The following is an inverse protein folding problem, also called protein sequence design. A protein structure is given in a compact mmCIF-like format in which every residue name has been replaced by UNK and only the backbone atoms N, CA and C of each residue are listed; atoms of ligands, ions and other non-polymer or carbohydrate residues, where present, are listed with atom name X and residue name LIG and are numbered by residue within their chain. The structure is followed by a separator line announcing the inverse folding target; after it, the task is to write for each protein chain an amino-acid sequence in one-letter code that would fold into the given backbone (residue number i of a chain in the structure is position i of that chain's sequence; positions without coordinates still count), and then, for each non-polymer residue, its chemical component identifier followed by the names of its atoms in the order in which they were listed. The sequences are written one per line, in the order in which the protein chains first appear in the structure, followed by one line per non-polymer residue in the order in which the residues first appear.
data_IF_012046890767
#
_entry.id   IF_012046890767
#
_cell.length_a   1.000
_cell.length_b   1.000
_cell.length_c   1.000
_cell.angle_alpha   90.00
_cell.angle_beta   90.00
_cell.angle_gamma   90.00
#
_symmetry.space_group_name_H-M   'P 1'
#
loop_
_entity.id
_entity.type
_entity.pdbx_description
1 polymer ?
#
# COMPACT_ATOMS: atom_id res chain seq x y z
N UNK A 1 -2.06 -46.83 15.28
CA UNK A 1 -2.56 -46.39 16.69
C UNK A 1 -1.55 -46.18 17.56
N UNK A 2 -0.61 -44.64 16.80
CA UNK A 2 -0.36 -44.14 18.47
C UNK A 2 -1.15 -43.77 19.58
N UNK A 3 -0.63 -44.50 20.44
CA UNK A 3 -1.12 -43.86 22.05
C UNK A 3 -0.95 -42.60 21.93
N UNK A 4 -2.03 -42.33 22.46
CA UNK A 4 -2.07 -40.60 22.62
C UNK A 4 -1.26 -40.68 24.37
N UNK A 5 -0.59 -39.77 24.25
CA UNK A 5 -0.25 -39.63 25.91
C UNK A 5 -1.24 -39.34 26.80
N UNK A 6 -1.53 -40.05 27.94
CA UNK A 6 -2.57 -39.66 28.76
C UNK A 6 -2.79 -38.50 29.50
N UNK A 7 -3.55 -38.05 29.93
CA UNK A 7 -4.22 -36.63 30.14
C UNK A 7 -3.24 -36.10 31.19
N UNK A 8 -2.82 -37.18 32.47
CA UNK A 8 -1.89 -36.60 33.44
C UNK A 8 -0.45 -36.65 32.86
N UNK A 9 0.50 -37.03 31.80
CA UNK A 9 1.44 -37.05 31.62
C UNK A 9 1.84 -35.79 30.63
N UNK A 10 0.47 -35.31 29.79
CA UNK A 10 0.43 -34.07 29.65
C UNK A 10 0.73 -32.54 30.37
N UNK A 11 -0.31 -33.38 31.47
CA UNK A 11 -0.10 -32.28 32.71
C UNK A 11 1.14 -31.58 33.46
N UNK A 12 2.17 -32.87 33.42
CA UNK A 12 2.96 -32.91 34.12
C UNK A 12 4.35 -32.18 33.11
N UNK A 13 4.20 -32.31 31.78
CA UNK A 13 5.01 -31.47 30.71
C UNK A 13 4.52 -29.69 30.93
N UNK A 14 3.16 -29.41 31.18
CA UNK A 14 2.48 -28.05 31.25
C UNK A 14 2.88 -27.44 32.35
N UNK A 15 3.61 -28.05 33.68
CA UNK A 15 3.42 -27.63 34.45
C UNK A 15 5.72 -27.29 34.56
N UNK A 16 6.14 -27.77 34.01
CA UNK A 16 7.31 -27.38 33.83
C UNK A 16 7.69 -26.07 32.76
N UNK A 17 6.53 -25.93 32.13
CA UNK A 17 6.70 -24.39 31.07
C UNK A 17 6.45 -23.19 31.81
N UNK A 18 6.28 -23.49 33.18
CA UNK A 18 5.93 -22.26 33.98
C UNK A 18 7.02 -22.11 34.63
N UNK A 19 7.97 -21.00 35.32
CA UNK A 19 8.96 -20.21 36.26
C UNK A 19 10.34 -21.51 36.13
N UNK A 20 10.13 -22.16 34.70
CA UNK A 20 11.41 -22.92 34.08
C UNK A 20 12.70 -22.25 34.16
N UNK A 21 13.18 -21.08 34.34
CA UNK A 21 14.82 -20.35 34.11
C UNK A 21 15.84 -21.40 34.55
N UNK A 22 15.75 -21.84 36.04
CA UNK A 22 16.61 -23.05 36.51
C UNK A 22 16.35 -24.31 35.45
N UNK A 23 15.74 -24.57 35.49
CA UNK A 23 15.12 -25.85 34.74
C UNK A 23 16.04 -26.11 33.22
N UNK A 24 15.67 -24.76 32.04
CA UNK A 24 16.13 -24.34 31.31
C UNK A 24 17.48 -24.24 31.04
N UNK A 25 18.18 -23.46 31.65
CA UNK A 25 19.70 -22.86 32.28
C UNK A 25 20.15 -24.45 32.14
N UNK A 26 19.84 -25.81 32.86
CA UNK A 26 20.64 -26.42 33.04
C UNK A 26 20.51 -27.82 32.26
N UNK A 27 19.46 -27.48 31.33
CA UNK A 27 19.14 -28.77 30.60
C UNK A 27 19.83 -28.67 29.20
N UNK A 28 20.30 -29.59 28.84
CA UNK A 28 20.95 -30.10 27.34
C UNK A 28 20.13 -29.45 25.96
N UNK A 29 18.58 -30.34 26.53
CA UNK A 29 17.83 -30.21 25.26
C UNK A 29 16.72 -29.59 25.99
N UNK A 30 15.93 -28.71 25.00
CA UNK A 30 14.69 -27.95 25.27
C UNK A 30 13.59 -28.68 23.67
N UNK A 31 12.35 -28.39 24.82
CA UNK A 31 11.32 -29.13 23.66
C UNK A 31 10.40 -27.83 23.29
N UNK A 32 9.64 -27.09 22.80
CA UNK A 32 8.26 -26.16 22.43
C UNK A 32 7.47 -27.20 22.86
N UNK A 33 6.05 -27.42 23.41
CA UNK A 33 4.89 -27.68 23.35
C UNK A 33 4.18 -27.42 22.24
N UNK A 34 4.30 -25.84 22.14
CA UNK A 34 3.22 -25.24 20.83
C UNK A 34 3.93 -26.14 19.22
N UNK A 35 4.58 -25.26 19.05
CA UNK A 35 5.28 -25.59 17.95
C UNK A 35 5.78 -27.15 17.56
N UNK A 36 6.22 -28.11 18.26
CA UNK A 36 6.13 -29.04 18.30
C UNK A 36 8.27 -29.90 17.99
N UNK A 37 8.63 -27.99 18.27
CA UNK A 37 10.07 -28.56 18.09
C UNK A 37 11.25 -28.94 19.15
N UNK A 38 11.78 -29.76 19.01
CA UNK A 38 13.14 -30.33 20.01
C UNK A 38 14.15 -29.04 19.08
N UNK A 39 15.18 -28.69 20.09
CA UNK A 39 16.00 -27.52 20.16
C UNK A 39 17.18 -27.99 21.28
N UNK A 40 18.52 -27.33 21.24
CA UNK A 40 19.47 -27.32 22.31
C UNK A 40 18.86 -26.01 23.29
N UNK A 41 18.78 -26.15 24.16
CA UNK A 41 18.26 -25.46 25.28
C UNK A 41 19.07 -23.96 25.19
N UNK A 42 20.20 -24.05 24.57
CA UNK A 42 21.18 -22.49 24.94
C UNK A 42 20.78 -21.54 23.93
N UNK A 43 19.94 -22.18 22.72
CA UNK A 43 19.18 -21.71 21.88
C UNK A 43 18.05 -20.27 22.67
N UNK A 44 17.64 -20.82 23.85
CA UNK A 44 16.84 -19.85 24.51
C UNK A 44 17.26 -18.88 24.96
N UNK A 45 16.92 -17.15 24.33
CA UNK A 45 17.42 -15.85 24.74
C UNK A 45 16.55 -15.19 25.19
N UNK A 46 15.21 -15.49 25.31
CA UNK A 46 14.19 -14.19 25.76
C UNK A 46 13.45 -15.47 26.41
N UNK A 47 12.60 -14.43 27.65
CA UNK A 47 11.75 -14.66 28.76
C UNK A 47 10.40 -14.14 28.86
N UNK A 48 9.36 -14.98 29.15
CA UNK A 48 8.15 -13.96 29.61
C UNK A 48 7.89 -13.72 30.86
N UNK A 49 8.44 -12.94 31.47
CA UNK A 49 8.10 -12.25 32.90
C UNK A 49 6.85 -11.55 33.50
N UNK A 50 5.52 -11.52 32.14
CA UNK A 50 4.67 -10.71 31.83
C UNK A 50 3.57 -11.17 33.49
N UNK A 51 3.87 -12.26 33.79
CA UNK A 51 3.50 -13.03 35.46
C UNK A 51 4.55 -12.55 36.51
N UNK A 52 3.52 -12.33 37.20
CA UNK A 52 4.31 -11.56 38.78
C UNK A 52 5.14 -13.38 39.51
N UNK A 53 5.94 -12.83 39.40
CA UNK A 53 6.98 -13.88 40.45
C UNK A 53 7.36 -15.03 39.23
N UNK A 54 6.88 -15.31 38.09
CA UNK A 54 6.89 -16.39 36.66
C UNK A 54 8.04 -15.86 35.85
N UNK A 55 9.43 -16.62 35.43
CA UNK A 55 10.33 -16.35 33.89
C UNK A 55 9.36 -17.62 33.21
N UNK A 56 9.22 -17.44 32.72
CA UNK A 56 9.34 -18.87 31.72
C UNK A 56 9.54 -18.62 29.74
N UNK A 57 10.44 -19.45 29.70
CA UNK A 57 11.21 -19.86 28.71
C UNK A 57 10.70 -19.45 27.02
N UNK A 58 10.65 -17.96 26.10
CA UNK A 58 10.47 -18.30 24.74
C UNK A 58 10.81 -19.37 24.03
N UNK A 59 9.95 -19.97 23.53
CA UNK A 59 10.71 -20.34 22.18
C UNK A 59 11.45 -19.69 21.21
N UNK A 60 12.59 -19.89 20.64
CA UNK A 60 13.07 -19.01 19.94
C UNK A 60 13.00 -19.25 18.51
N UNK A 61 12.35 -20.21 18.47
CA UNK A 61 11.22 -20.20 17.14
C UNK A 61 10.01 -19.99 16.52
N UNK A 62 9.08 -19.95 17.42
CA UNK A 62 8.16 -19.91 17.70
C UNK A 62 7.16 -18.55 18.74
N UNK A 63 8.57 -18.03 19.33
CA UNK A 63 8.25 -17.29 20.33
C UNK A 63 6.81 -17.38 21.71
N UNK A 64 6.68 -18.84 21.50
CA UNK A 64 5.61 -19.31 22.53
C UNK A 64 5.98 -19.53 23.59
N UNK A 65 6.09 -18.99 24.90
CA UNK A 65 6.39 -19.33 26.85
C UNK A 65 5.98 -20.81 27.11
N UNK A 66 5.99 -21.93 26.20
CA UNK A 66 5.46 -23.39 26.17
C UNK A 66 6.39 -24.17 25.90
N UNK A 67 7.49 -23.84 26.91
CA UNK A 67 9.07 -24.62 26.34
C UNK A 67 9.42 -25.62 27.51
N UNK A 68 10.16 -26.35 27.56
CA UNK A 68 10.36 -28.05 28.77
C UNK A 68 11.81 -27.97 28.46
N UNK A 69 12.28 -28.57 29.72
CA UNK A 69 13.97 -28.28 29.07
C UNK A 69 14.08 -30.31 29.63
N UNK A 70 14.93 -30.67 29.20
CA UNK A 70 15.25 -32.22 29.84
C UNK A 70 16.23 -32.14 31.10
N UNK A 71 16.32 -31.38 31.94
CA UNK A 71 16.58 -31.18 33.52
C UNK A 71 15.35 -31.42 34.22
N UNK A 72 13.90 -31.25 33.94
CA UNK A 72 12.89 -31.60 34.28
C UNK A 72 12.42 -33.44 34.92
N UNK A 73 13.74 -34.13 34.06
CA UNK A 73 13.66 -35.57 33.54
C UNK A 73 12.65 -35.79 33.18
N UNK A 74 11.70 -35.23 32.10
CA UNK A 74 10.73 -35.85 31.28
C UNK A 74 11.54 -36.00 29.86
N UNK A 75 10.94 -36.61 28.91
CA UNK A 75 11.16 -37.40 27.73
C UNK A 75 11.33 -35.86 26.74
N UNK A 76 12.32 -35.56 26.50
CA UNK A 76 12.07 -34.09 25.32
C UNK A 76 13.00 -34.57 24.10
N UNK A 77 12.27 -35.72 23.40
CA UNK A 77 12.19 -36.15 22.16
C UNK A 77 11.36 -35.62 20.86
N UNK A 78 11.63 -35.60 19.78
CA UNK A 78 10.54 -35.06 18.82
C UNK A 78 9.37 -35.87 18.54
N UNK A 79 9.17 -37.37 18.94
CA UNK A 79 8.37 -38.02 18.78
C UNK A 79 7.27 -37.39 19.97
N UNK A 80 7.64 -37.34 21.26
CA UNK A 80 6.79 -37.00 23.03
C UNK A 80 6.43 -35.28 22.47
N UNK A 81 7.60 -34.96 21.92
CA UNK A 81 6.88 -33.26 22.09
C UNK A 81 6.05 -32.81 20.84
N UNK A 82 6.28 -33.56 19.41
CA UNK A 82 4.91 -33.62 18.77
C UNK A 82 3.62 -33.94 18.66
N UNK A 83 4.07 -35.32 19.70
CA UNK A 83 2.35 -35.78 19.78
C UNK A 83 1.96 -34.85 20.80
N UNK A 84 2.58 -33.97 22.11
CA UNK A 84 2.19 -33.00 22.44
C UNK A 84 1.69 -32.15 21.85
N UNK A 85 1.99 -31.43 21.29
CA UNK A 85 1.83 -30.21 20.31
C UNK A 85 0.31 -30.34 19.26
N UNK A 86 0.40 -31.87 18.85
CA UNK A 86 -0.88 -32.30 18.24
C UNK A 86 -2.04 -32.46 18.92
N UNK A 87 -1.86 -32.62 20.07
CA UNK A 87 -3.09 -32.98 21.24
C UNK A 87 -3.80 -31.25 21.80
N UNK A 88 -5.58 -31.07 21.19
CA UNK A 88 -6.08 -30.71 21.46
C UNK A 88 -6.25 -29.47 22.73
N UNK A 89 -6.19 -30.53 23.59
CA UNK A 89 -6.02 -30.50 24.94
C UNK A 89 -4.57 -29.91 25.73
N UNK A 90 -3.26 -29.95 25.16
CA UNK A 90 -2.14 -29.89 25.77
C UNK A 90 -1.78 -28.34 26.22
N UNK A 91 -2.03 -27.29 25.88
CA UNK A 91 -1.94 -26.17 25.52
C UNK A 91 -3.06 -25.53 25.94
N UNK A 92 -3.23 -24.35 27.39
CA UNK A 92 -4.44 -24.05 27.19
C UNK A 92 -3.69 -22.66 27.47
N UNK A 93 -3.63 -21.81 26.07
CA UNK A 93 -3.52 -20.65 26.07
C UNK A 93 -4.50 -19.67 26.33
N UNK A 94 -4.28 -18.37 26.75
CA UNK A 94 -4.41 -17.17 27.07
C UNK A 94 -5.30 -16.76 25.86
N UNK A 95 -6.54 -15.99 25.47
CA UNK A 95 -6.37 -15.56 24.13
C UNK A 95 -5.52 -14.46 23.97
N UNK A 96 -4.88 -13.67 24.81
CA UNK A 96 -3.63 -12.74 24.55
C UNK A 96 -2.34 -13.26 23.78
N UNK A 97 -2.27 -14.48 24.16
CA UNK A 97 -1.11 -15.36 23.63
C UNK A 97 -1.43 -15.87 22.49
N UNK A 98 -2.57 -16.37 21.80
CA UNK A 98 -2.47 -17.13 20.87
C UNK A 98 -2.98 -15.60 19.94
N UNK A 99 -3.72 -14.60 20.31
CA UNK A 99 -3.74 -13.50 19.12
C UNK A 99 -2.00 -12.71 19.11
N UNK A 100 -1.61 -12.91 19.76
CA UNK A 100 0.00 -12.10 20.06
C UNK A 100 0.90 -12.49 19.14
N UNK A 101 0.76 -14.25 19.02
CA UNK A 101 1.44 -15.45 17.97
C UNK A 101 1.10 -15.14 16.50
N UNK A 102 -0.36 -15.07 16.36
CA UNK A 102 -0.93 -14.50 14.97
C UNK A 102 -0.57 -13.66 14.47
N UNK A 103 -0.65 -12.48 15.42
CA UNK A 103 0.24 -10.76 14.68
C UNK A 103 1.49 -11.05 14.62
N UNK A 104 2.04 -11.69 15.45
CA UNK A 104 3.55 -11.92 14.98
C UNK A 104 3.91 -12.60 13.49
N UNK A 105 3.10 -13.87 13.78
CA UNK A 105 3.78 -14.40 11.93
C UNK A 105 3.06 -13.35 10.75
N UNK A 106 1.81 -12.99 10.87
CA UNK A 106 1.34 -12.31 10.25
C UNK A 106 2.10 -10.97 9.80
N UNK A 107 2.89 -10.10 10.78
CA UNK A 107 4.00 -9.48 10.73
C UNK A 107 5.57 -9.92 10.43
N UNK A 108 5.46 -10.98 10.17
CA UNK A 108 7.25 -11.62 9.57
C UNK A 108 7.89 -11.66 10.48
N UNK A 109 7.28 -11.50 12.01
CA UNK A 109 8.25 -11.79 13.02
C UNK A 109 8.38 -13.19 13.43
N UNK A 110 7.92 -14.05 12.91
CA UNK A 110 7.91 -15.28 13.44
C UNK A 110 8.33 -16.27 12.29
N UNK A 111 9.71 -17.41 12.42
CA UNK A 111 9.99 -18.10 11.42
C UNK A 111 8.90 -18.30 10.15
N UNK A 112 9.19 -18.29 9.18
CA UNK A 112 8.16 -19.18 8.01
C UNK A 112 8.60 -20.40 8.04
N UNK A 113 7.99 -21.35 9.17
CA UNK A 113 8.16 -23.03 8.88
C UNK A 113 6.94 -23.33 8.59
N UNK A 114 6.99 -24.83 8.36
CA UNK A 114 5.14 -25.45 8.10
C UNK A 114 4.75 -25.76 9.69
N UNK A 115 5.32 -26.26 10.68
CA UNK A 115 4.95 -26.01 12.10
C UNK A 115 4.66 -24.56 12.49
N UNK A 116 4.94 -23.37 12.20
CA UNK A 116 4.44 -21.90 12.51
C UNK A 116 3.13 -21.50 11.89
N UNK A 117 3.15 -22.41 10.63
CA UNK A 117 1.81 -21.77 9.68
C UNK A 117 1.28 -22.91 10.41
N UNK A 118 1.39 -24.11 10.22
CA UNK A 118 0.02 -24.87 10.90
C UNK A 118 -0.35 -24.41 12.23
N UNK A 119 0.48 -24.31 13.06
CA UNK A 119 0.05 -23.24 14.62
C UNK A 119 -0.64 -22.06 14.34
N UNK A 120 0.06 -21.40 13.40
CA UNK A 120 -0.50 -20.05 12.64
C UNK A 120 -2.67 -20.51 12.56
N UNK A 121 -2.69 -21.22 11.73
CA UNK A 121 -3.84 -21.48 11.29
C UNK A 121 -4.67 -22.36 12.36
N UNK A 122 -4.07 -23.41 13.16
CA UNK A 122 -5.10 -24.03 14.70
C UNK A 122 -5.62 -22.38 15.75
N UNK A 123 -4.50 -21.61 15.52
CA UNK A 123 -4.65 -20.48 16.44
C UNK A 123 -5.93 -19.36 16.10
N UNK A 124 -5.72 -19.40 14.52
CA UNK A 124 -6.78 -18.30 13.57
C UNK A 124 -8.26 -18.81 14.00
N UNK A 125 -8.00 -20.46 13.84
CA UNK A 125 -9.55 -21.33 13.89
C UNK A 125 -10.33 -20.87 14.91
N UNK A 126 -9.38 -21.13 16.14
CA UNK A 126 -9.55 -21.21 17.74
C UNK A 126 -10.19 -19.81 17.70
N UNK A 127 -9.35 -18.39 17.51
CA UNK A 127 -10.26 -17.20 17.56
C UNK A 127 -11.42 -16.90 16.89
N UNK A 128 -11.38 -17.58 15.85
CA UNK A 128 -12.81 -17.23 14.46
C UNK A 128 -14.00 -17.87 15.35
N UNK A 129 -13.74 -19.20 15.51
CA UNK A 129 -15.04 -19.56 16.47
C UNK A 129 -15.88 -19.00 17.53
N UNK A 130 -14.52 -18.15 17.98
CA UNK A 130 -14.97 -17.04 19.05
C UNK A 130 -15.59 -16.26 18.67
N UNK A 131 -15.91 -15.63 17.56
CA UNK A 131 -16.09 -14.49 17.13
C UNK A 131 -15.11 -13.48 15.76
N UNK A 132 -14.29 -13.56 16.66
CA UNK A 132 -12.88 -12.89 16.58
C UNK A 132 -13.29 -12.07 14.74
N UNK A 133 -12.87 -11.01 14.46
CA UNK A 133 -13.28 -10.48 13.51
C UNK A 133 -11.72 -10.24 12.43
N UNK A 134 -10.78 -10.15 13.05
CA UNK A 134 -9.37 -10.22 12.81
C UNK A 134 -8.85 -11.64 12.12
N UNK A 135 -9.09 -12.70 13.21
CA UNK A 135 -9.22 -14.16 12.76
C UNK A 135 -9.83 -14.38 11.28
N UNK A 136 -10.85 -13.60 11.30
CA UNK A 136 -11.81 -13.91 10.04
C UNK A 136 -10.84 -13.13 8.49
N UNK A 137 -10.65 -12.27 8.67
CA UNK A 137 -9.77 -11.51 8.03
C UNK A 137 -8.56 -12.26 7.25
N UNK A 138 -7.25 -12.58 8.48
CA UNK A 138 -6.18 -13.65 8.56
C UNK A 138 -6.40 -14.85 7.95
N UNK A 139 -7.35 -15.49 8.01
CA UNK A 139 -7.90 -16.49 7.15
C UNK A 139 -7.82 -16.43 6.03
N UNK A 140 -8.94 -15.86 5.85
CA UNK A 140 -9.40 -15.01 4.33
C UNK A 140 -7.96 -15.18 3.60
N UNK A 141 -7.13 -14.07 4.22
CA UNK A 141 -6.20 -13.87 3.51
C UNK A 141 -5.38 -15.26 3.25
N UNK A 142 -4.98 -15.53 3.65
CA UNK A 142 -4.05 -16.43 3.72
C UNK A 142 -4.48 -17.82 3.20
N UNK A 143 -6.09 -17.80 2.99
CA UNK A 143 -6.50 -18.99 1.65
C UNK A 143 -6.61 -18.12 0.56
N UNK A 144 -6.40 -16.94 0.32
CA UNK A 144 -6.61 -15.74 -0.75
C UNK A 144 -5.27 -15.94 -1.68
N UNK A 145 -4.30 -15.51 -0.51
CA UNK A 145 -2.78 -15.36 -1.22
C UNK A 145 -2.10 -16.80 -1.61
N UNK A 146 -2.53 -18.34 -0.27
CA UNK A 146 -1.43 -19.03 -0.03
C UNK A 146 -0.20 -18.17 0.86
N UNK A 147 0.24 -20.01 0.72
CA UNK A 147 1.77 -19.42 1.25
C UNK A 147 2.63 -20.25 0.88
N UNK A 148 4.22 -20.68 0.64
CA UNK A 148 5.06 -21.38 0.14
C UNK A 148 4.77 -23.00 0.50
N UNK A 149 4.25 -23.01 1.91
CA UNK A 149 3.93 -24.83 2.22
C UNK A 149 2.22 -24.66 1.84
N UNK A 150 1.01 -23.84 1.36
CA UNK A 150 0.26 -24.06 1.49
C UNK A 150 -0.62 -22.87 0.22
N UNK A 151 -0.78 -23.95 -1.10
CA UNK A 151 -1.18 -23.42 -1.97
C UNK A 151 -2.87 -22.22 -1.55
N UNK A 152 -2.83 -21.23 -2.55
CA UNK A 152 -4.07 -20.48 -1.88
C UNK A 152 -5.48 -21.89 -1.95
N UNK A 153 -6.45 -21.33 -1.31
CA UNK A 153 -7.83 -22.20 -1.74
C UNK A 153 -9.01 -21.10 -1.38
N UNK A 154 -9.23 -20.51 -2.98
CA UNK A 154 -10.10 -19.66 -2.65
C UNK A 154 -11.57 -19.87 -2.31
N UNK A 155 -11.92 -21.25 -2.17
CA UNK A 155 -13.23 -21.45 -1.59
C UNK A 155 -12.95 -21.46 -0.07
N UNK A 156 -11.85 -21.22 0.72
CA UNK A 156 -12.01 -21.59 1.85
C UNK A 156 -11.82 -19.66 2.24
N UNK A 157 -11.00 -19.11 1.05
CA UNK A 157 -10.92 -18.04 1.63
C UNK A 157 -12.18 -17.17 1.02
N UNK A 158 -12.88 -17.70 0.07
CA UNK A 158 -14.53 -17.10 0.28
C UNK A 158 -15.96 -17.74 1.63
N UNK A 159 -14.99 -18.64 2.09
CA UNK A 159 -16.07 -19.00 3.36
C UNK A 159 -15.36 -17.82 4.23
N UNK A 160 -14.37 -17.62 4.09
CA UNK A 160 -14.07 -16.45 5.52
C UNK A 160 -14.34 -14.72 4.86
N UNK A 161 -14.37 -14.33 3.73
CA UNK A 161 -14.80 -13.22 3.62
C UNK A 161 -16.17 -13.01 2.94
N UNK A 162 -17.19 -14.46 3.18
CA UNK A 162 -17.92 -14.23 3.56
C UNK A 162 -18.91 -14.55 4.57
N UNK A 163 -18.24 -14.46 5.44
CA UNK A 163 -18.27 -14.35 7.06
C UNK A 163 -19.26 -12.93 7.27
N UNK A 164 -20.38 -12.86 7.92
CA UNK A 164 -21.53 -11.54 8.43
C UNK A 164 -20.71 -10.93 9.51
N UNK A 165 -19.91 -11.09 9.58
CA UNK A 165 -19.04 -10.31 10.94
C UNK A 165 -17.86 -9.11 9.75
N UNK A 166 -18.25 -9.58 8.69
CA UNK A 166 -16.89 -8.53 7.86
C UNK A 166 -17.37 -7.95 6.86
N UNK A 167 -19.19 -7.78 7.06
CA UNK A 167 -20.20 -7.12 6.24
C UNK A 167 -19.66 -5.35 6.32
N UNK A 168 -18.95 -4.72 7.82
CA UNK A 168 -18.76 -3.44 7.68
C UNK A 168 -17.34 -3.79 7.77
N UNK A 169 -16.41 -4.83 7.14
CA UNK A 169 -14.75 -4.30 6.93
C UNK A 169 -14.32 -3.93 5.55
N UNK A 170 -13.74 -2.85 5.34
CA UNK A 170 -13.77 -2.43 4.11
C UNK A 170 -12.97 -3.32 3.00
N UNK A 171 -11.85 -3.47 3.84
CA UNK A 171 -10.88 -4.56 3.35
C UNK A 171 -11.08 -6.09 3.10
N UNK A 172 -12.43 -6.40 3.85
CA UNK A 172 -12.99 -7.78 3.93
C UNK A 172 -13.81 -8.03 2.12
N UNK A 173 -14.40 -6.30 2.33
CA UNK A 173 -15.28 -6.26 0.95
C UNK A 173 -14.58 -6.34 -0.13
N UNK A 174 -13.89 -5.60 -0.52
CA UNK A 174 -12.67 -5.64 -1.65
C UNK A 174 -12.46 -7.43 -1.83
N UNK A 175 -11.46 -8.24 -0.94
CA UNK A 175 -11.16 -9.47 -1.20
C UNK A 175 -12.51 -10.01 -1.48
N UNK A 176 -13.26 -9.58 -1.03
CA UNK A 176 -14.86 -10.26 -1.55
C UNK A 176 -15.77 -10.56 -2.94
N UNK A 177 -14.92 -8.25 -3.69
CA UNK A 177 -15.82 -8.38 -4.56
C UNK A 177 -14.52 -9.08 -5.29
N UNK A 178 -13.45 -9.06 -5.42
CA UNK A 178 -12.34 -9.33 -5.97
C UNK A 178 -12.57 -11.30 -6.00
N UNK A 179 -13.07 -12.01 -5.35
CA UNK A 179 -13.85 -13.50 -5.46
C UNK A 179 -14.40 -13.58 -6.19
N UNK A 180 -15.81 -12.24 -6.39
CA UNK A 180 -17.06 -12.11 -6.97
C UNK A 180 -16.56 -11.71 -8.51
N UNK A 181 -15.63 -11.05 -9.04
CA UNK A 181 -15.11 -11.01 -9.88
C UNK A 181 -14.78 -12.65 -10.41
N UNK A 182 -13.87 -12.99 -10.30
CA UNK A 182 -13.12 -14.07 -10.60
C UNK A 182 -13.78 -15.36 -10.40
N UNK A 183 -14.24 -15.37 -9.73
CA UNK A 183 -15.10 -16.60 -9.33
C UNK A 183 -13.96 -17.72 -8.78
N UNK A 184 -14.74 -18.84 -8.07
CA UNK A 184 -13.87 -20.02 -7.71
C UNK A 184 -14.00 -21.34 -7.77
N UNK A 185 -13.89 -22.58 -7.88
CA UNK A 185 -13.84 -23.65 -8.23
C UNK A 185 -15.43 -24.06 -8.11
N UNK A 186 -15.95 -23.57 -6.74
CA UNK A 186 -17.56 -24.18 -6.22
C UNK A 186 -18.55 -22.59 -6.15
N UNK A 187 -17.89 -21.73 -6.69
CA UNK A 187 -18.53 -20.20 -6.55
C UNK A 187 -18.94 -19.52 -7.74
N UNK A 188 -19.39 -19.76 -8.29
CA UNK A 188 -19.58 -18.55 -9.83
C UNK A 188 -19.26 -17.36 -9.16
N UNK A 189 -18.76 -16.09 -10.48
CA UNK A 189 -18.52 -15.19 -10.59
C UNK A 189 -19.77 -14.30 -10.76
N UNK A 190 -20.02 -12.98 -10.54
CA UNK A 190 -20.89 -12.37 -10.13
C UNK A 190 -20.56 -11.18 -10.16
N UNK A 191 -20.80 -10.55 -11.43
CA UNK A 191 -20.24 -8.65 -11.79
C UNK A 191 -21.20 -7.96 -11.14
N UNK A 192 -22.52 -7.96 -10.66
CA UNK A 192 -23.65 -7.34 -9.95
C UNK A 192 -23.11 -7.11 -8.77
N UNK A 193 -22.84 -8.74 -8.02
CA UNK A 193 -23.01 -8.69 -6.63
C UNK A 193 -21.49 -8.13 -6.39
N UNK A 194 -20.31 -8.48 -7.08
CA UNK A 194 -19.17 -7.68 -7.29
C UNK A 194 -19.48 -5.85 -7.48
N UNK A 195 -19.99 -5.37 -8.09
CA UNK A 195 -20.39 -4.04 -7.70
C UNK A 195 -21.33 -3.68 -6.65
N UNK A 196 -21.96 -4.59 -6.63
CA UNK A 196 -22.94 -3.79 -5.41
C UNK A 196 -22.00 -3.81 -3.92
N UNK A 197 -20.77 -5.10 -3.88
CA UNK A 197 -20.21 -4.89 -2.94
C UNK A 197 -19.01 -4.08 -2.43
N UNK A 198 -18.26 -3.51 -3.76
CA UNK A 198 -17.32 -2.24 -4.09
C UNK A 198 -18.06 -1.27 -3.31
N UNK A 199 -19.59 -0.90 -4.31
CA UNK A 199 -19.93 0.51 -3.30
C UNK A 199 -20.40 0.17 -2.34
N UNK A 200 -20.57 -0.97 -1.37
CA UNK A 200 -20.75 -0.56 0.18
C UNK A 200 -19.33 -0.84 0.16
N UNK A 201 -18.45 -0.92 -0.17
CA UNK A 201 -16.61 -0.44 0.51
C UNK A 201 -16.66 0.68 0.88
N UNK A 202 -16.91 1.50 -1.02
CA UNK A 202 -16.81 2.74 -1.00
C UNK A 202 -17.59 3.57 -0.36
N UNK A 203 -18.77 3.48 0.43
CA UNK A 203 -19.36 4.27 1.08
C UNK A 203 -18.69 3.56 2.77
N UNK A 204 -17.97 2.73 3.00
CA UNK A 204 -17.41 2.79 4.41
C UNK A 204 -16.01 3.52 4.24
N UNK A 205 -15.90 4.53 3.12
CA UNK A 205 -14.21 5.04 2.94
C UNK A 205 -13.32 4.34 1.97
N UNK A 206 -13.50 3.08 1.76
CA UNK A 206 -12.35 2.72 0.96
C UNK A 206 -11.81 3.06 -0.56
N UNK A 207 -10.99 4.24 -0.02
CA UNK A 207 -10.67 4.75 -1.85
C UNK A 207 -10.16 3.48 -2.36
N UNK A 208 -9.35 2.22 -2.39
CA UNK A 208 -9.11 1.09 -3.01
C UNK A 208 -10.30 0.75 -3.34
N UNK A 209 -11.38 0.48 -3.10
CA UNK A 209 -12.77 -0.02 -3.31
C UNK A 209 -13.67 1.25 -4.57
N UNK A 210 -13.09 2.54 -4.29
CA UNK A 210 -13.37 3.49 -5.30
C UNK A 210 -12.70 3.14 -6.51
N UNK A 211 -11.53 3.37 -7.65
CA UNK A 211 -11.15 3.03 -8.27
C UNK A 211 -11.62 1.83 -8.77
N UNK A 212 -11.10 0.45 -8.19
CA UNK A 212 -12.47 -0.22 -9.02
C UNK A 212 -13.34 -0.58 -9.32
N UNK A 213 -14.57 0.26 -8.24
CA UNK A 213 -15.77 0.80 -8.71
C UNK A 213 -15.82 1.52 -9.84
N UNK A 214 -15.02 2.29 -10.24
CA UNK A 214 -14.70 2.50 -11.36
C UNK A 214 -14.48 2.40 -12.66
N UNK A 215 -13.32 1.29 -12.55
CA UNK A 215 -13.30 0.02 -13.51
C UNK A 215 -14.35 -0.54 -14.12
N UNK A 216 -15.19 -1.08 -13.18
CA UNK A 216 -16.89 -1.30 -13.79
C UNK A 216 -17.76 -0.91 -14.55
N UNK A 217 -17.38 0.77 -14.20
CA UNK A 217 -18.40 1.77 -14.45
C UNK A 217 -18.18 2.05 -16.13
N UNK A 218 -16.44 2.04 -16.23
CA UNK A 218 -15.74 2.65 -16.98
C UNK A 218 -16.11 1.27 -18.54
N UNK A 219 -16.14 -0.19 -18.04
CA UNK A 219 -16.41 -1.46 -18.56
C UNK A 219 -18.32 -1.50 -18.91
N UNK A 220 -18.58 -0.80 -17.73
CA UNK A 220 -20.20 -1.78 -17.88
C UNK A 220 -20.44 -3.11 -17.18
N UNK A 221 -19.61 -3.48 -16.70
CA UNK A 221 -19.30 -5.09 -16.02
C UNK A 221 -20.33 -4.88 -14.75
N UNK A 222 -21.38 -5.64 -14.46
CA UNK A 222 -22.14 -5.39 -13.33
C UNK A 222 -23.27 -4.42 -13.25
N UNK A 223 -22.87 -3.60 -13.97
CA UNK A 223 -23.32 -2.05 -13.73
C UNK A 223 -23.68 -1.40 -15.24
N UNK A 224 -24.50 -0.50 -15.55
CA UNK A 224 -24.52 0.30 -16.55
C UNK A 224 -23.50 0.88 -16.88
N UNK A 225 -22.59 1.24 -18.10
CA UNK A 225 -21.78 1.95 -18.54
C UNK A 225 -22.22 3.18 -18.56
N UNK A 226 -20.79 4.26 -17.55
CA UNK A 226 -21.05 5.48 -17.26
C UNK A 226 -20.01 5.84 -16.86
N UNK A 227 -19.22 6.40 -18.39
CA UNK A 227 -17.71 6.29 -18.36
C UNK A 227 -17.44 8.03 -17.77
N UNK A 228 -18.70 8.73 -17.72
CA UNK A 228 -18.41 10.30 -16.98
C UNK A 228 -18.51 10.23 -15.32
N UNK A 229 -19.25 9.16 -14.79
CA UNK A 229 -19.20 8.54 -13.69
C UNK A 229 -17.94 8.36 -13.04
N UNK A 230 -16.78 7.43 -14.33
CA UNK A 230 -15.62 6.66 -13.98
C UNK A 230 -14.93 7.76 -13.91
N UNK A 231 -14.61 8.40 -14.89
CA UNK A 231 -13.87 9.81 -14.66
C UNK A 231 -13.74 10.42 -13.65
N UNK A 232 -14.86 10.89 -12.72
CA UNK A 232 -15.11 11.31 -12.03
C UNK A 232 -14.60 10.80 -10.58
N UNK A 233 -14.77 9.38 -10.70
CA UNK A 233 -14.50 8.37 -9.46
C UNK A 233 -12.89 8.28 -9.88
N UNK A 234 -12.33 8.09 -10.88
CA UNK A 234 -10.79 8.27 -10.89
C UNK A 234 -9.92 9.18 -10.62
N UNK A 235 -10.93 10.77 -10.71
CA UNK A 235 -9.93 11.88 -10.33
C UNK A 235 -9.89 11.58 -8.80
N UNK A 236 -10.93 11.20 -8.72
CA UNK A 236 -11.15 11.45 -6.67
C UNK A 236 -9.61 10.31 -5.99
N UNK A 237 -9.97 9.36 -6.80
CA UNK A 237 -9.11 8.35 -6.31
C UNK A 237 -7.39 8.66 -6.12
N UNK A 238 -7.54 9.65 -7.35
CA UNK A 238 -5.44 10.27 -7.88
C UNK A 238 -5.90 10.95 -6.67
N UNK A 239 -6.54 12.09 -6.75
CA UNK A 239 -5.95 12.85 -5.03
C UNK A 239 -6.21 12.47 -3.91
N UNK A 240 -6.88 11.10 -3.77
CA UNK A 240 -6.52 10.43 -2.15
C UNK A 240 -5.27 9.80 -2.64
N UNK A 241 -4.97 9.02 -3.62
CA UNK A 241 -3.47 8.41 -3.48
C UNK A 241 -2.25 9.15 -3.95
N UNK A 242 -2.93 10.10 -4.29
CA UNK A 242 -2.07 11.35 -4.57
C UNK A 242 -1.25 11.75 -2.74
N UNK A 243 -2.51 11.93 -2.24
CA UNK A 243 -2.06 12.30 -0.63
C UNK A 243 -1.09 11.76 0.42
N UNK A 244 -2.24 10.39 -0.41
CA UNK A 244 -1.53 8.91 1.08
C UNK A 244 -0.18 8.57 0.34
N UNK A 245 0.09 8.38 -0.89
CA UNK A 245 1.38 8.25 -1.20
C UNK A 245 2.76 8.91 -0.82
N UNK A 246 2.30 10.47 -1.11
CA UNK A 246 2.78 11.49 0.03
C UNK A 246 3.12 11.83 1.41
N UNK A 247 2.40 10.53 2.08
CA UNK A 247 2.28 10.01 3.21
C UNK A 247 3.53 9.19 3.94
N UNK A 248 3.21 7.66 2.59
CA UNK A 248 3.77 6.47 2.58
C UNK A 248 3.43 5.68 1.31
N UNK A 249 5.14 6.17 1.07
CA UNK A 249 5.12 5.82 -0.31
C UNK A 249 4.63 3.91 -0.59
N UNK A 250 5.63 3.67 0.22
CA UNK A 250 5.79 2.34 0.03
C UNK A 250 4.10 1.53 0.20
N UNK A 251 3.41 1.77 1.11
CA UNK A 251 2.15 1.27 1.23
C UNK A 251 1.41 1.70 -0.23
N UNK A 252 1.84 3.43 -0.85
CA UNK A 252 -0.15 3.43 -1.53
C UNK A 252 0.78 3.69 -3.22
N UNK A 253 2.03 3.41 -3.51
CA UNK A 253 2.64 3.43 -4.60
C UNK A 253 2.01 2.70 -5.81
N UNK A 254 1.43 1.01 -5.75
CA UNK A 254 0.94 0.50 -6.33
C UNK A 254 -0.34 0.80 -6.91
N UNK A 255 -1.39 1.14 -5.52
CA UNK A 255 -2.46 1.20 -5.59
C UNK A 255 -2.94 2.95 -6.76
N UNK A 256 -1.80 3.64 -6.44
CA UNK A 256 -1.33 5.14 -7.40
C UNK A 256 -0.93 4.82 -8.91
N UNK A 257 -0.26 4.33 -8.96
CA UNK A 257 0.08 3.44 -10.06
C UNK A 257 -1.20 3.35 -11.07
N UNK A 258 -1.75 2.07 -10.53
CA UNK A 258 -3.00 1.54 -11.10
C UNK A 258 -4.18 2.74 -11.66
N UNK A 259 -4.07 3.72 -10.72
CA UNK A 259 -5.38 4.87 -10.89
C UNK A 259 -4.58 6.27 -11.90
N UNK A 260 -3.52 6.01 -11.82
CA UNK A 260 -2.76 7.20 -12.81
C UNK A 260 -2.74 6.39 -14.37
N UNK A 261 -2.72 4.81 -14.51
CA UNK A 261 -2.89 4.28 -15.50
C UNK A 261 -4.02 4.20 -16.12
N UNK A 262 -4.83 4.18 -15.53
CA UNK A 262 -6.23 4.42 -15.34
C UNK A 262 -6.92 5.67 -16.55
N UNK A 263 -6.21 6.79 -15.75
CA UNK A 263 -6.45 8.16 -16.18
C UNK A 263 -6.24 8.66 -17.48
N UNK A 264 -5.00 7.93 -17.70
CA UNK A 264 -4.08 8.32 -18.53
C UNK A 264 -4.85 7.74 -20.02
N UNK A 265 -5.82 6.59 -20.50
CA UNK A 265 -6.36 6.17 -20.97
C UNK A 265 -7.84 6.89 -21.04
N UNK A 266 -8.22 7.61 -20.28
CA UNK A 266 -9.22 8.36 -20.48
C UNK A 266 -9.09 9.52 -21.00
N UNK A 267 -7.71 10.34 -20.86
CA UNK A 267 -6.98 10.98 -21.93
C UNK A 267 -7.21 10.94 -23.16
N UNK A 268 -6.40 9.57 -23.09
CA UNK A 268 -5.80 9.23 -24.06
C UNK A 268 -7.13 9.07 -25.44
N UNK A 269 -8.28 8.59 -24.70
CA UNK A 269 -9.43 8.53 -25.65
C UNK A 269 -10.32 9.57 -25.50
N UNK A 270 -9.76 10.61 -25.25
CA UNK A 270 -10.85 11.87 -25.36
C UNK A 270 -11.88 12.22 -24.24
N UNK A 271 -11.87 11.27 -23.83
CA UNK A 271 -13.52 11.01 -22.84
C UNK A 271 -13.91 12.62 -22.43
N UNK A 272 -14.80 13.14 -22.62
CA UNK A 272 -15.90 14.21 -22.09
C UNK A 272 -14.53 15.27 -22.23
N UNK A 273 -13.43 15.24 -22.34
CA UNK A 273 -12.08 16.19 -22.22
C UNK A 273 -11.79 16.87 -23.52
N UNK A 274 -11.65 16.03 -25.02
CA UNK A 274 -11.07 16.05 -25.63
C UNK A 274 -9.46 15.22 -25.23
N UNK A 275 -9.13 14.65 -26.37
CA UNK A 275 -7.83 14.00 -26.39
C UNK A 275 -6.73 15.07 -25.94
N UNK A 276 -6.08 14.82 -24.50
CA UNK A 276 -5.11 15.67 -24.03
C UNK A 276 -3.72 14.64 -23.91
N UNK A 277 -2.95 14.81 -24.97
CA UNK A 277 -1.80 13.71 -24.81
C UNK A 277 -1.12 13.92 -24.04
N UNK A 278 -1.01 15.36 -23.73
CA UNK A 278 0.29 15.56 -22.71
C UNK A 278 -0.10 15.55 -20.81
N UNK A 279 -1.54 15.57 -20.70
CA UNK A 279 -1.56 15.14 -19.44
C UNK A 279 -1.91 13.25 -19.37
N UNK A 280 -2.40 13.04 -20.37
CA UNK A 280 -1.81 11.15 -20.49
C UNK A 280 -0.57 10.78 -20.35
N UNK A 281 0.66 11.31 -20.73
CA UNK A 281 1.97 10.66 -20.86
C UNK A 281 2.55 11.19 -19.86
N UNK A 282 2.67 12.05 -19.23
CA UNK A 282 2.78 12.83 -17.50
C UNK A 282 2.14 11.80 -16.50
N UNK A 283 0.58 11.39 -16.49
CA UNK A 283 0.25 10.12 -16.07
C UNK A 283 0.61 8.78 -16.35
N UNK A 284 1.00 8.06 -17.23
CA UNK A 284 1.44 7.34 -17.53
C UNK A 284 2.97 7.04 -17.10
N UNK A 285 3.92 7.98 -17.45
CA UNK A 285 4.98 8.56 -16.82
C UNK A 285 5.43 7.84 -14.99
N UNK A 286 4.37 8.76 -14.69
CA UNK A 286 3.81 8.18 -12.38
C UNK A 286 3.48 7.44 -12.99
N UNK A 287 2.75 6.43 -13.65
CA UNK A 287 2.53 5.26 -13.41
C UNK A 287 3.81 4.03 -13.69
N UNK A 288 4.66 4.32 -14.41
CA UNK A 288 6.06 3.86 -14.72
C UNK A 288 6.49 3.70 -13.59
N UNK A 289 6.99 4.68 -13.14
CA UNK A 289 7.88 5.50 -11.73
C UNK A 289 7.01 4.26 -10.97
N UNK A 290 5.77 4.39 -10.43
CA UNK A 290 5.39 4.22 -9.19
C UNK A 290 4.87 2.39 -9.25
N UNK A 291 4.93 1.61 -10.43
CA UNK A 291 5.25 0.60 -10.81
C UNK A 291 6.48 0.15 -10.28
N UNK A 292 7.45 0.89 -10.84
CA UNK A 292 9.31 0.45 -10.99
C UNK A 292 9.69 0.46 -9.49
N UNK A 293 9.30 1.62 -8.41
CA UNK A 293 9.64 1.70 -6.89
C UNK A 293 8.84 0.53 -6.29
N UNK A 294 7.74 -0.51 -6.78
CA UNK A 294 6.64 -1.38 -5.91
C UNK A 294 7.39 -2.72 -6.58
N UNK A 295 7.77 -3.30 -5.21
CA UNK A 295 8.34 -4.56 -4.71
C UNK A 295 7.61 -5.57 -5.19
N UNK A 296 6.28 -5.15 -5.58
CA UNK A 296 5.38 -6.46 -5.86
C UNK A 296 4.55 -6.31 -7.42
N UNK A 297 5.55 -5.64 -8.23
CA UNK A 297 5.07 -5.62 -9.62
C UNK A 297 4.99 -6.79 -10.37
N UNK A 298 3.97 -7.75 -10.11
CA UNK A 298 4.01 -8.96 -11.40
C UNK A 298 3.13 -8.46 -12.41
N UNK A 299 2.62 -7.45 -12.70
CA UNK A 299 1.66 -6.93 -13.95
C UNK A 299 2.67 -6.01 -14.47
N UNK A 300 2.92 -6.22 -15.48
CA UNK A 300 3.13 -5.82 -16.72
C UNK A 300 1.90 -5.00 -17.85
N UNK A 301 2.04 -3.78 -17.61
CA UNK A 301 1.32 -3.02 -18.58
C UNK A 301 2.86 -2.30 -18.94
N UNK A 302 3.85 -2.74 -19.03
CA UNK A 302 5.59 -1.78 -19.12
C UNK A 302 5.81 -1.60 -20.64
N UNK A 303 5.76 -2.92 -21.07
CA UNK A 303 6.11 -2.81 -22.36
C UNK A 303 5.37 -1.51 -23.75
N UNK A 304 3.81 -1.89 -23.36
CA UNK A 304 3.34 -0.91 -23.92
C UNK A 304 3.43 0.99 -24.06
N UNK A 305 3.76 1.12 -22.39
CA UNK A 305 3.86 2.38 -21.97
C UNK A 305 5.08 3.33 -22.84
N UNK A 306 6.53 2.73 -22.71
CA UNK A 306 7.60 3.35 -22.98
C UNK A 306 7.42 3.72 -24.68
N UNK A 307 6.57 2.43 -25.53
CA UNK A 307 6.29 2.83 -26.85
C UNK A 307 5.68 4.28 -27.59
N UNK A 308 4.57 4.03 -26.31
CA UNK A 308 3.69 5.22 -26.34
C UNK A 308 4.38 6.82 -26.56
N UNK A 309 4.91 6.87 -25.57
CA UNK A 309 5.89 8.13 -25.05
C UNK A 309 7.01 8.43 -26.13
N UNK A 310 7.29 7.30 -26.55
CA UNK A 310 8.26 7.49 -28.01
C UNK A 310 7.96 8.19 -28.82
N UNK A 311 6.83 7.28 -29.23
CA UNK A 311 5.83 7.80 -30.72
C UNK A 311 5.84 8.86 -30.56
N UNK A 312 5.65 9.43 -29.20
CA UNK A 312 4.89 10.62 -28.77
C UNK A 312 5.73 12.14 -29.20
N UNK A 313 7.14 11.71 -28.65
CA UNK A 313 8.23 12.31 -28.92
C UNK A 313 8.87 12.49 -29.96
N UNK A 314 8.63 11.45 -30.80
CA UNK A 314 9.16 11.67 -32.52
C UNK A 314 8.00 12.82 -33.48
N UNK A 315 6.96 12.39 -32.88
CA UNK A 315 5.80 13.59 -33.79
C UNK A 315 6.04 14.87 -33.55
N UNK A 316 6.67 15.68 -31.53
CA UNK A 316 6.61 16.96 -31.44
C UNK A 316 8.28 17.08 -31.74
N UNK A 317 9.04 16.01 -32.22
CA UNK A 317 10.60 16.80 -32.91
C UNK A 317 11.54 17.06 -31.07
N UNK A 318 11.31 16.16 -30.41
CA UNK A 318 12.12 16.49 -29.20
C UNK A 318 13.04 15.28 -29.20
N UNK A 319 14.48 15.80 -28.80
CA UNK A 319 15.86 15.13 -28.87
C UNK A 319 16.30 14.03 -27.63
N UNK A 320 16.72 12.91 -27.57
CA UNK A 320 17.14 12.83 -26.19
C UNK A 320 18.08 12.96 -25.81
N UNK A 321 17.96 13.45 -24.45
CA UNK A 321 18.33 14.16 -23.09
C UNK A 321 18.42 15.47 -23.25
N UNK A 322 17.15 15.82 -24.26
CA UNK A 322 16.78 17.27 -23.87
C UNK A 322 16.17 17.28 -22.89
N UNK A 323 16.60 17.95 -21.42
CA UNK A 323 15.30 18.47 -20.79
C UNK A 323 14.57 20.05 -20.58
N UNK A 324 13.32 19.82 -20.67
CA UNK A 324 12.34 21.31 -20.78
C UNK A 324 11.67 21.14 -19.68
N UNK A 325 12.30 21.66 -19.02
CA UNK A 325 11.66 23.01 -17.66
C UNK A 325 11.20 24.26 -18.07
N UNK A 326 10.23 24.26 -19.06
CA UNK A 326 9.54 26.01 -19.24
C UNK A 326 8.09 26.00 -18.16
N UNK A 327 7.68 27.30 -18.58
CA UNK A 327 6.55 27.37 -18.48
C UNK A 327 5.50 26.43 -18.62
N UNK A 328 4.94 25.61 -19.59
CA UNK A 328 4.06 24.99 -19.75
C UNK A 328 4.23 23.61 -18.81
N UNK A 329 5.39 22.99 -19.14
CA UNK A 329 5.70 21.92 -18.36
C UNK A 329 5.78 22.57 -16.82
N UNK A 330 5.66 23.59 -16.18
CA UNK A 330 5.65 23.87 -14.71
C UNK A 330 4.00 24.25 -14.42
N UNK A 331 2.84 24.99 -15.04
CA UNK A 331 2.05 24.65 -15.50
C UNK A 331 1.33 23.39 -15.38
N UNK A 332 1.58 22.91 -16.63
CA UNK A 332 0.80 21.09 -16.64
C UNK A 332 1.33 20.04 -15.05
N UNK A 333 2.45 20.40 -14.60
CA UNK A 333 3.08 19.79 -13.37
C UNK A 333 1.56 20.12 -12.27
N UNK A 334 1.58 21.36 -12.14
CA UNK A 334 0.73 21.97 -11.12
C UNK A 334 -0.83 21.77 -11.50
N UNK A 335 -1.39 21.71 -12.59
CA UNK A 335 -2.47 22.22 -12.63
C UNK A 335 -3.59 20.72 -13.25
N UNK A 336 -2.58 20.01 -13.50
CA UNK A 336 -2.89 17.93 -13.21
C UNK A 336 -3.64 17.96 -11.83
N UNK A 337 -3.40 18.71 -11.28
CA UNK A 337 -4.17 18.26 -9.50
C UNK A 337 -5.81 19.21 -9.46
N UNK A 338 -6.23 18.77 -9.34
CA UNK A 338 -7.65 19.19 -8.80
C UNK A 338 -7.33 19.91 -7.03
N UNK A 339 -6.41 19.12 -6.51
CA UNK A 339 -6.42 19.13 -5.03
C UNK A 339 -5.18 20.03 -5.26
N UNK A 340 -5.64 21.46 -3.81
CA UNK A 340 -3.97 21.98 -3.74
C UNK A 340 -2.45 21.30 -3.24
N UNK A 341 -1.71 21.35 -3.64
CA UNK A 341 -0.29 20.51 -3.24
C UNK A 341 0.48 21.68 -3.43
N UNK A 342 1.13 21.58 -2.00
CA UNK A 342 2.57 22.24 -1.45
C UNK A 342 3.68 22.14 -2.56
N UNK A 343 3.81 23.96 -3.40
CA UNK A 343 5.01 23.99 -4.04
C UNK A 343 5.71 24.92 -3.08
N UNK A 344 6.72 24.66 -3.00
CA UNK A 344 8.11 25.68 -3.12
C UNK A 344 9.02 25.83 -4.30
N UNK A 345 8.99 27.10 -3.97
CA UNK A 345 10.16 27.75 -5.00
C UNK A 345 11.26 28.41 -4.10
N UNK A 346 12.53 28.16 -4.18
CA UNK A 346 13.47 28.56 -4.01
C UNK A 346 14.61 29.14 -5.02
N UNK A 347 16.08 29.96 -4.57
CA UNK A 347 16.83 30.55 -5.46
C UNK A 347 15.62 31.64 -6.30
N UNK A 348 15.06 32.57 -6.35
CA UNK A 348 14.38 32.83 -7.03
C UNK A 348 14.77 34.17 -7.43
N UNK A 349 15.26 34.92 -8.48
CA UNK A 349 15.82 35.43 -9.54
C UNK A 349 14.99 36.40 -10.43
N UNK A 350 14.54 37.27 -10.46
CA UNK A 350 13.66 38.19 -11.13
C UNK A 350 14.66 39.49 -12.16
N UNK A 351 14.72 39.48 -12.80
CA UNK A 351 15.08 40.26 -14.10
C UNK A 351 14.26 41.04 -15.30
N UNK A 352 13.97 42.61 -14.53
CA UNK A 352 13.53 43.22 -15.08
C UNK A 352 13.19 43.57 -16.73
N UNK A 353 14.77 43.90 -16.57
CA UNK A 353 15.38 44.36 -18.16
C UNK A 353 15.86 43.14 -19.05
N UNK A 354 15.75 42.18 -18.58
CA UNK A 354 16.08 40.69 -19.69
C UNK A 354 14.41 40.08 -19.74
N UNK A 355 13.38 40.52 -18.54
CA UNK A 355 12.17 39.95 -18.58
C UNK A 355 12.22 38.38 -18.39
N UNK A 356 12.94 37.86 -17.49
CA UNK A 356 13.44 36.65 -16.88
C UNK A 356 13.39 36.46 -15.49
N UNK A 357 12.36 35.43 -15.19
CA UNK A 357 12.03 34.70 -14.16
C UNK A 357 12.84 33.34 -13.81
N UNK A 358 14.04 33.17 -12.80
CA UNK A 358 14.34 31.57 -12.64
C UNK A 358 14.20 31.31 -11.40
N UNK A 359 14.37 30.26 -10.91
CA UNK A 359 13.64 29.48 -9.70
C UNK A 359 13.90 27.56 -9.50
N UNK A 360 14.58 27.81 -8.21
CA UNK A 360 14.16 26.11 -8.28
C UNK A 360 12.89 25.35 -7.46
N UNK A 361 12.21 24.51 -8.37
CA UNK A 361 10.99 24.38 -7.50
C UNK A 361 11.38 22.86 -6.96
N UNK A 362 10.05 22.83 -5.74
CA UNK A 362 10.16 21.24 -5.11
C UNK A 362 8.76 21.16 -4.91
N UNK A 363 8.26 19.97 -4.54
CA UNK A 363 7.24 19.57 -5.08
C UNK A 363 7.42 18.10 -3.89
N UNK A 364 6.45 17.71 -3.40
CA UNK A 364 6.90 17.06 -2.11
C UNK A 364 6.91 15.21 -2.87
N UNK A 365 6.17 15.04 -4.20
CA UNK A 365 6.56 14.52 -4.96
C UNK A 365 7.14 14.47 -6.50
N UNK A 366 7.52 12.66 -6.93
CA UNK A 366 7.94 13.13 -8.14
C UNK A 366 7.55 14.15 -9.29
N UNK A 367 8.49 14.53 -9.85
CA UNK A 367 8.21 15.96 -11.21
C UNK A 367 7.47 15.36 -11.88
N UNK A 368 6.53 15.95 -12.75
CA UNK A 368 5.97 14.88 -13.41
C UNK A 368 6.82 15.84 -14.78
N UNK A 369 8.03 16.08 -14.39
CA UNK A 369 9.07 16.81 -15.75
C UNK A 369 9.94 15.85 -16.37
N UNK A 370 8.91 15.00 -17.38
CA UNK A 370 9.72 14.20 -18.50
C UNK A 370 11.36 14.57 -18.62
N UNK A 371 12.33 13.86 -18.50
CA UNK A 371 13.37 14.03 -19.66
C UNK A 371 12.85 13.56 -20.78
N UNK A 372 12.28 14.66 -21.69
CA UNK A 372 11.52 14.71 -22.77
C UNK A 372 12.77 13.24 -23.59
N UNK A 373 13.36 13.40 -23.23
CA UNK A 373 14.72 12.69 -24.36
C UNK A 373 14.55 10.99 -23.66
N UNK A 374 14.54 10.67 -22.33
CA UNK A 374 14.54 9.37 -21.92
C UNK A 374 13.38 9.38 -21.52
N UNK A 375 12.69 9.79 -21.10
CA UNK A 375 11.09 9.40 -20.69
C UNK A 375 11.21 8.91 -19.40
N UNK A 376 11.72 9.52 -18.15
CA UNK A 376 11.67 9.34 -16.80
C UNK A 376 10.99 9.88 -16.13
N UNK A 377 9.90 9.47 -15.32
CA UNK A 377 9.67 10.66 -13.96
C UNK A 377 10.75 10.04 -12.46
N UNK A 378 11.26 11.02 -12.16
CA UNK A 378 12.06 10.54 -11.06
C UNK A 378 11.53 11.80 -10.00
N UNK A 379 12.07 11.29 -8.58
CA UNK A 379 11.92 12.13 -7.37
C UNK A 379 13.38 13.35 -7.13
N UNK A 380 13.32 14.54 -7.58
CA UNK A 380 14.47 15.36 -7.87
C UNK A 380 14.65 15.98 -6.31
N UNK A 381 15.56 15.28 -5.39
CA UNK A 381 15.44 15.12 -3.91
C UNK A 381 16.01 17.14 -4.10
N UNK A 382 16.85 17.70 -4.85
CA UNK A 382 17.33 19.06 -4.91
C UNK A 382 16.32 20.14 -5.43
N UNK A 383 15.29 19.78 -5.80
CA UNK A 383 14.42 20.80 -7.04
C UNK A 383 15.00 21.11 -8.58
N UNK A 384 14.05 21.31 -9.14
CA UNK A 384 14.08 21.45 -10.67
C UNK A 384 13.92 23.20 -11.18
N UNK A 385 15.30 23.30 -11.27
CA UNK A 385 15.53 24.74 -12.34
C UNK A 385 14.75 25.17 -13.34
N UNK A 386 13.43 26.35 -13.23
CA UNK A 386 12.85 27.04 -13.92
C UNK A 386 12.79 27.88 -14.79
N UNK A 387 13.06 28.42 -15.92
CA UNK A 387 13.41 29.69 -16.17
C UNK A 387 12.17 30.25 -16.90
N UNK A 388 11.37 30.92 -16.62
CA UNK A 388 10.11 32.11 -17.60
C UNK A 388 11.05 33.05 -18.30
N UNK A 389 10.53 33.56 -19.17
CA UNK A 389 10.68 34.37 -20.36
C UNK A 389 9.51 35.09 -20.50
N UNK A 390 9.76 36.50 -20.97
CA UNK A 390 9.04 37.61 -21.29
C UNK A 390 8.04 38.08 -20.37
N UNK A 391 8.70 37.81 -18.94
CA UNK A 391 8.23 37.95 -17.37
C UNK A 391 7.90 39.82 -17.53
N UNK A 392 7.08 40.68 -17.13
CA UNK A 392 6.68 41.89 -16.80
C UNK A 392 7.09 42.15 -15.68
N UNK A 393 6.48 41.63 -14.94
CA UNK A 393 6.91 41.73 -13.40
C UNK A 393 6.17 40.20 -12.81
N UNK A 394 6.82 39.79 -11.69
CA UNK A 394 6.78 39.17 -10.77
C UNK A 394 6.66 39.34 -8.97
N UNK A 395 5.17 39.53 -8.49
CA UNK A 395 5.26 39.55 -7.21
C UNK A 395 5.10 38.43 -6.23
N UNK A 396 6.39 37.53 -5.83
CA UNK A 396 6.49 36.75 -4.78
C UNK A 396 6.52 36.69 -3.72
N UNK A 397 5.75 36.81 -2.63
CA UNK A 397 6.24 36.69 -1.06
C UNK A 397 7.20 36.00 -0.66
N UNK A 398 8.67 36.25 -1.14
CA UNK A 398 9.72 35.98 -0.72
C UNK A 398 10.11 35.97 1.00
N UNK A 399 10.03 34.63 1.77
CA UNK A 399 9.84 34.68 3.31
C UNK A 399 11.27 33.76 3.19
N UNK A 400 12.29 34.28 3.86
CA UNK A 400 13.61 33.34 4.52
C UNK A 400 14.13 32.85 2.94
N UNK A 401 14.29 32.97 1.54
CA UNK A 401 14.65 32.82 0.16
C UNK A 401 13.68 31.78 -0.24
N UNK A 402 12.21 31.46 0.12
CA UNK A 402 11.77 30.56 -0.31
C UNK A 402 10.23 30.98 -0.38
N UNK A 403 9.28 30.74 -1.47
CA UNK A 403 8.20 31.14 -1.52
C UNK A 403 7.12 29.77 -1.50
N UNK A 404 5.98 30.13 -0.84
CA UNK A 404 5.61 28.43 -0.09
C UNK A 404 4.05 29.12 -0.87
N UNK A 405 3.56 27.91 -1.88
CA UNK A 405 1.95 28.05 -2.02
C UNK A 405 1.12 26.78 -2.15
N UNK A 406 0.48 26.93 -2.71
CA UNK A 406 -0.48 25.47 -2.20
C UNK A 406 -1.40 25.32 -3.23
N UNK A 407 -2.00 26.54 -4.69
CA UNK A 407 -2.41 26.12 -5.87
C UNK A 407 -2.04 27.39 -6.56
N UNK A 408 -2.23 26.96 -8.03
CA UNK A 408 -2.17 28.04 -8.81
C UNK A 408 -3.26 28.38 -10.03
N UNK A 409 -3.35 29.12 -10.73
CA UNK A 409 -4.37 29.55 -11.82
C UNK A 409 -3.89 30.24 -12.93
N UNK A 410 -3.15 29.11 -14.01
CA UNK A 410 -3.07 29.92 -15.17
C UNK A 410 -4.03 30.51 -16.09
N UNK A 411 -3.07 31.73 -16.64
CA UNK A 411 -3.95 32.65 -17.65
C UNK A 411 -3.40 32.76 -18.54
N UNK A 412 -3.77 33.33 -20.18
CA UNK A 412 -3.39 33.59 -21.39
C UNK A 412 -2.20 34.47 -20.68
N UNK A 413 -2.13 35.79 -19.92
CA UNK A 413 -1.09 36.66 -19.72
C UNK A 413 -0.63 36.68 -18.12
N UNK A 414 -0.91 35.62 -17.14
CA UNK A 414 -0.46 35.41 -15.94
C UNK A 414 -0.80 34.87 -15.07
N UNK A 415 -0.13 34.44 -14.31
CA UNK A 415 0.00 32.92 -12.76
C UNK A 415 -0.36 33.70 -11.78
N UNK A 416 -1.41 33.21 -11.40
CA UNK A 416 -1.64 33.73 -9.83
C UNK A 416 -1.61 32.46 -8.81
N UNK A 417 -0.83 32.64 -7.69
CA UNK A 417 -0.28 31.74 -6.94
C UNK A 417 -1.04 31.74 -5.54
N UNK A 418 -1.99 31.01 -5.02
CA UNK A 418 -2.61 30.60 -3.93
C UNK A 418 -2.19 30.15 -2.53
N UNK A 419 -2.93 30.43 -1.74
CA UNK A 419 -2.39 29.54 -0.36
C UNK A 419 -3.81 28.85 -0.17
N UNK A 420 -4.22 27.81 0.59
CA UNK A 420 -5.79 26.81 1.20
C UNK A 420 -5.13 27.04 2.55
N UNK A 421 -6.25 27.51 3.17
CA UNK A 421 -6.53 27.30 4.53
C UNK A 421 -7.45 26.45 4.72
N UNK A 422 -7.41 25.22 5.70
CA UNK A 422 -8.76 24.20 6.18
C UNK A 422 -9.53 23.95 4.60
N UNK A 423 -8.33 23.58 3.60
CA UNK A 423 -9.28 23.26 2.48
C UNK A 423 -10.22 24.09 1.84
N UNK A 424 -9.94 25.14 1.81
CA UNK A 424 -10.63 26.44 1.13
C UNK A 424 -9.60 27.80 0.60
N UNK A 425 -9.16 27.55 -0.77
CA UNK A 425 -8.77 28.59 -1.51
C UNK A 425 -8.94 30.01 -0.77
N UNK A 426 -7.93 30.37 -0.41
CA UNK A 426 -8.05 31.94 -0.53
C UNK A 426 -8.53 32.96 -1.29
N UNK A 427 -9.26 33.92 -0.99
CA UNK A 427 -9.67 34.82 -2.24
C UNK A 427 -8.50 35.29 -2.71
N UNK A 428 -7.90 35.72 -2.09
CA UNK A 428 -6.64 36.78 -2.94
C UNK A 428 -5.88 35.89 -3.66
N UNK A 429 -4.96 36.25 -4.52
CA UNK A 429 -3.77 35.61 -4.47
C UNK A 429 -2.67 35.74 -3.36
N UNK A 430 -1.04 34.58 -3.13
CA UNK A 430 -0.71 35.37 -2.62
C UNK A 430 0.88 35.68 -3.09
N UNK A 431 0.63 35.72 -4.55
CA UNK A 431 1.67 35.85 -5.71
C UNK A 431 1.23 35.77 -7.00
N UNK A 432 2.15 36.75 -7.48
CA UNK A 432 1.84 36.68 -9.14
C UNK A 432 2.66 37.09 -10.10
N UNK A 433 2.22 36.65 -11.18
CA UNK A 433 3.72 36.57 -12.40
C UNK A 433 2.57 36.67 -13.69
N UNK A 434 3.27 38.10 -14.18
CA UNK A 434 2.32 38.29 -15.56
C UNK A 434 3.53 38.08 -16.53
N UNK A 435 2.90 38.21 -17.85
CA UNK A 435 3.64 37.98 -19.54
C UNK A 435 3.51 39.19 -19.91
N UNK A 436 4.30 39.42 -21.03
CA UNK A 436 4.27 39.94 -22.15
C UNK A 436 2.88 40.08 -23.46
N UNK A 437 2.25 40.69 -23.39
CA UNK A 437 1.08 40.49 -24.10
C UNK A 437 1.17 40.17 -26.07
N UNK A 438 2.54 40.58 -26.51
CA UNK A 438 3.20 39.91 -27.44
C UNK A 438 3.23 38.49 -27.81
N UNK A 439 2.98 37.46 -26.88
CA UNK A 439 3.25 35.73 -26.52
C UNK A 439 1.63 35.69 -26.88
N UNK A 440 0.26 36.24 -27.27
CA UNK A 440 -0.72 35.58 -27.59
C UNK A 440 -0.84 35.54 -29.25
N UNK A 441 0.51 35.51 -30.14
CA UNK A 441 0.51 35.24 -31.45
C UNK A 441 1.66 33.94 -31.89
N UNK A 442 1.23 32.77 -30.83
CA UNK A 442 1.33 31.45 -31.55
C UNK A 442 1.53 30.11 -30.08
N UNK A 443 0.08 30.13 -30.15
CA UNK A 443 0.72 28.53 -29.77
C UNK A 443 -0.31 27.46 -30.56
#
# INVERSE_FOLDING_TARGET
MEKSLDEQAIGEYIKHTANNELEIVSSGKAGCLSCGRVFDAREVKEWDDSASNSISARCPHCGMATVVGDASGLSVDEQTIKAISEDPKAISLSHRDIYDFCDAYVNGLVEDSQSNESLFLKYCDSLYRKGDVLAAMDLGRFYFYGSKNTPADLDKAWHYFFAKRLDYNEEALRFRADLLSTGTPHHRRSEVRCAETLNKAVLLGSDHALFMLADLYDAGVGVKMDRQLALRMYMKAYETFYNLYSSNAAKFALPFAHVCYRLSNFFIDGVLTGVDIDRAGALLTMADYLYSSSYKADEKPIESIKSYIQAFGEAQGWKKGQIVYDEDTFCDTMMMFSTPVIGQMTNISFSKDAGTLSFNFYMPLPYLAVDIGNMCCERIEDGVEFTFGDVEYADLPIEDGHFVFMTMHAYADEIDFFLVNNGVEEQTPCGKVKFSPSRNQQK
#
